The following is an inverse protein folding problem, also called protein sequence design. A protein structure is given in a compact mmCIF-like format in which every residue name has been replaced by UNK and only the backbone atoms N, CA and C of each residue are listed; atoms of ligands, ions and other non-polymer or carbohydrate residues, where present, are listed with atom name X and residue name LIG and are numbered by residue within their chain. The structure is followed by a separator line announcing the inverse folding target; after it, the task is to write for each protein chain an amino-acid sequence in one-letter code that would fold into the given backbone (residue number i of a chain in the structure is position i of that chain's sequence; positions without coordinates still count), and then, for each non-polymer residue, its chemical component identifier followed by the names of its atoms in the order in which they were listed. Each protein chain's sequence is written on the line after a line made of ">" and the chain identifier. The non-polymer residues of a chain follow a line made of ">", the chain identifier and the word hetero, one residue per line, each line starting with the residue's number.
data_IF_629597161255
#
_entry.id   IF_629597161255
#
_cell.length_a   1.000
_cell.length_b   1.000
_cell.length_c   1.000
_cell.angle_alpha   90.00
_cell.angle_beta   90.00
_cell.angle_gamma   90.00
#
_symmetry.space_group_name_H-M   'P 1'
#
loop_
_entity.id
_entity.type
_entity.pdbx_description
1 polymer ?
#
# COMPACT_ATOMS: atom_id res chain seq x y z
N UNK A 1 -5.64 -20.50 -10.67
CA UNK A 1 -6.86 -19.56 -10.40
C UNK A 1 -7.25 -20.11 -11.94
N UNK A 2 -8.20 -20.08 -12.23
CA UNK A 2 -9.14 -20.18 -13.65
C UNK A 2 -8.90 -19.29 -14.80
N UNK A 3 -8.61 -19.49 -16.05
CA UNK A 3 -8.55 -18.48 -16.86
C UNK A 3 -9.75 -17.13 -16.53
N UNK A 4 -11.04 -17.25 -16.51
CA UNK A 4 -12.21 -16.80 -16.17
C UNK A 4 -12.14 -16.01 -14.63
N UNK A 5 -11.35 -16.51 -13.69
CA UNK A 5 -11.46 -16.06 -12.80
C UNK A 5 -10.52 -14.83 -12.61
N UNK A 6 -9.18 -15.06 -13.46
CA UNK A 6 -8.54 -13.96 -13.71
C UNK A 6 -8.94 -13.01 -14.13
N UNK A 7 -9.07 -13.23 -16.01
CA UNK A 7 -10.06 -11.81 -16.45
C UNK A 7 -10.92 -11.38 -15.35
N UNK A 8 -12.19 -11.78 -14.63
CA UNK A 8 -12.98 -11.21 -13.95
C UNK A 8 -12.01 -10.80 -12.73
N UNK A 9 -11.28 -11.07 -12.13
CA UNK A 9 -10.59 -10.10 -11.27
C UNK A 9 -9.84 -8.99 -12.04
N UNK A 10 -9.13 -9.13 -13.20
CA UNK A 10 -8.31 -8.15 -13.91
C UNK A 10 -9.61 -7.11 -14.42
N UNK A 11 -10.93 -7.32 -14.27
CA UNK A 11 -11.52 -6.29 -15.30
C UNK A 11 -11.79 -5.62 -13.79
N UNK A 12 -12.16 -5.94 -12.71
CA UNK A 12 -12.97 -5.49 -11.40
C UNK A 12 -11.26 -4.19 -10.98
N UNK A 13 -10.57 -4.69 -10.95
CA UNK A 13 -8.98 -4.18 -10.43
C UNK A 13 -9.23 -2.74 -11.64
N UNK A 14 -9.22 -3.20 -12.50
CA UNK A 14 -9.35 -1.66 -13.63
C UNK A 14 -10.17 -1.52 -13.59
N UNK A 15 -11.82 -1.90 -13.50
CA UNK A 15 -12.56 -0.41 -13.33
C UNK A 15 -12.50 0.10 -11.79
N UNK A 16 -11.99 -0.31 -10.87
CA UNK A 16 -11.35 -0.09 -9.87
C UNK A 16 -10.73 1.43 -9.57
N UNK A 17 -9.53 0.68 -10.46
CA UNK A 17 -8.54 1.84 -10.31
C UNK A 17 -8.96 2.78 -11.36
N UNK A 18 -10.23 2.91 -12.55
CA UNK A 18 -10.38 4.25 -13.58
C UNK A 18 -11.39 4.60 -12.23
N UNK A 19 -12.00 4.49 -11.22
CA UNK A 19 -12.98 4.96 -10.77
C UNK A 19 -12.31 5.62 -9.84
N UNK A 20 -11.31 5.44 -9.19
CA UNK A 20 -10.23 6.18 -7.99
C UNK A 20 -9.58 7.24 -9.04
N UNK A 21 -9.44 6.86 -9.85
CA UNK A 21 -8.60 7.95 -10.74
C UNK A 21 -9.45 9.01 -11.21
N UNK A 22 -10.83 8.88 -11.74
CA UNK A 22 -11.44 9.60 -11.97
C UNK A 22 -12.27 10.72 -10.26
N UNK A 23 -12.22 10.33 -9.37
CA UNK A 23 -12.57 10.82 -7.82
C UNK A 23 -11.27 12.02 -7.11
N UNK A 24 -10.09 11.65 -7.93
CA UNK A 24 -9.06 12.73 -7.10
C UNK A 24 -8.22 13.41 -8.19
N UNK A 25 -8.10 13.58 -9.39
CA UNK A 25 -7.77 13.93 -10.14
C UNK A 25 -7.56 15.41 -10.39
N UNK A 26 -6.27 16.36 -9.57
CA UNK A 26 -5.35 17.32 -9.38
C UNK A 26 -4.36 16.79 -10.22
N UNK A 27 -3.46 15.83 -10.03
CA UNK A 27 -2.64 15.00 -10.72
C UNK A 27 -2.09 13.67 -11.10
N UNK A 28 -1.81 13.97 -12.46
CA UNK A 28 -2.06 13.30 -13.97
C UNK A 28 -1.19 12.57 -13.22
N UNK A 29 -0.21 12.70 -12.71
CA UNK A 29 0.75 11.21 -12.40
C UNK A 29 0.71 10.21 -11.72
N UNK A 30 -0.34 10.02 -10.86
CA UNK A 30 -1.34 9.20 -10.44
C UNK A 30 -2.15 8.51 -11.17
N UNK A 31 -2.35 8.58 -11.96
CA UNK A 31 -2.91 7.89 -13.54
C UNK A 31 -2.14 6.88 -13.91
N UNK A 32 -0.49 8.22 -14.66
CA UNK A 32 0.36 7.17 -15.12
C UNK A 32 1.18 6.18 -14.58
N UNK A 33 1.20 6.61 -13.10
CA UNK A 33 2.16 5.55 -12.11
C UNK A 33 0.94 4.45 -12.13
N UNK A 34 0.12 4.50 -11.78
CA UNK A 34 -1.27 3.20 -11.94
C UNK A 34 -0.88 2.13 -13.63
N UNK A 35 -1.29 3.04 -14.88
CA UNK A 35 -1.12 2.58 -16.32
C UNK A 35 0.01 1.40 -16.19
N UNK A 36 1.50 2.24 -15.49
CA UNK A 36 3.05 1.89 -15.66
C UNK A 36 2.51 0.83 -14.92
N UNK A 37 2.42 0.71 -13.72
CA UNK A 37 2.54 -0.55 -12.72
C UNK A 37 1.58 -1.89 -13.67
N UNK A 38 0.31 -1.48 -14.03
CA UNK A 38 -0.12 -2.59 -14.88
C UNK A 38 0.09 -2.87 -15.90
N UNK A 39 0.86 -2.02 -16.65
CA UNK A 39 1.81 -2.68 -17.57
C UNK A 39 2.72 -3.50 -16.96
N UNK A 40 3.32 -3.05 -16.00
CA UNK A 40 4.65 -3.81 -15.77
C UNK A 40 4.46 -5.28 -15.01
N UNK A 41 3.25 -4.76 -14.32
CA UNK A 41 2.76 -6.58 -13.80
C UNK A 41 1.68 -7.59 -15.25
N UNK A 42 1.76 -6.78 -15.83
CA UNK A 42 0.68 -7.71 -17.30
C UNK A 42 2.02 -7.80 -18.03
N UNK A 43 3.15 -7.66 -18.23
CA UNK A 43 4.42 -7.83 -18.74
C UNK A 43 5.06 -8.54 -17.92
N UNK A 44 4.93 -8.79 -16.61
CA UNK A 44 6.46 -9.51 -15.87
C UNK A 44 6.52 -10.99 -16.35
N UNK A 45 5.16 -11.98 -16.86
CA UNK A 45 5.50 -13.31 -16.90
C UNK A 45 5.74 -13.12 -18.82
N UNK A 46 5.67 -12.30 -19.72
CA UNK A 46 6.53 -12.30 -21.23
C UNK A 46 7.93 -11.88 -20.91
N UNK A 47 8.19 -10.97 -19.92
CA UNK A 47 9.17 -10.60 -19.90
C UNK A 47 10.39 -11.37 -19.19
N UNK A 48 9.90 -12.17 -17.81
CA UNK A 48 10.61 -13.34 -17.35
C UNK A 48 11.29 -14.63 -18.15
N UNK A 49 10.31 -14.23 -19.40
CA UNK A 49 10.31 -15.39 -20.62
C UNK A 49 10.68 -15.28 -21.65
N UNK A 50 11.46 -13.43 -22.19
CA UNK A 50 11.71 -13.28 -23.28
C UNK A 50 12.47 -11.82 -22.99
N UNK A 51 14.18 -12.35 -22.84
CA UNK A 51 15.59 -10.98 -22.36
C UNK A 51 15.01 -9.81 -23.03
N UNK A 52 14.50 -9.86 -24.67
CA UNK A 52 14.31 -8.79 -25.34
C UNK A 52 13.49 -7.30 -24.57
N UNK A 53 12.49 -7.87 -23.60
CA UNK A 53 11.46 -6.76 -22.98
C UNK A 53 12.48 -6.49 -21.57
N UNK A 54 13.27 -7.15 -21.81
CA UNK A 54 14.07 -6.49 -20.13
C UNK A 54 14.87 -5.20 -20.26
N UNK A 55 15.18 -4.81 -21.24
CA UNK A 55 15.69 -3.54 -21.45
C UNK A 55 14.66 -2.35 -21.60
N UNK A 56 13.79 -2.00 -22.17
CA UNK A 56 12.49 -1.50 -21.95
C UNK A 56 11.96 -1.61 -20.82
N UNK A 57 11.94 -2.44 -20.02
CA UNK A 57 11.61 -2.70 -18.63
C UNK A 57 12.01 -1.80 -17.83
N UNK A 58 13.63 -1.99 -18.21
CA UNK A 58 14.69 -0.99 -17.09
C UNK A 58 14.70 0.27 -17.36
N UNK A 59 14.31 0.15 -18.75
CA UNK A 59 14.33 1.92 -19.29
C UNK A 59 13.23 2.63 -18.36
N UNK A 60 11.75 2.20 -18.46
CA UNK A 60 10.20 2.71 -17.67
C UNK A 60 10.65 3.02 -17.02
N UNK A 61 11.28 1.34 -15.69
CA UNK A 61 11.98 1.69 -14.24
C UNK A 61 12.90 2.76 -14.15
N UNK A 62 13.71 3.10 -14.80
CA UNK A 62 14.74 4.16 -14.43
C UNK A 62 14.19 5.10 -14.89
N UNK A 63 13.25 5.48 -15.64
CA UNK A 63 12.60 6.79 -16.34
C UNK A 63 11.20 7.21 -15.44
N UNK A 64 10.40 6.03 -14.55
CA UNK A 64 9.79 6.06 -13.58
C UNK A 64 10.31 6.25 -11.84
N UNK A 65 11.71 5.75 -11.74
CA UNK A 65 12.84 6.31 -10.77
C UNK A 65 13.35 7.60 -11.31
N UNK A 66 13.54 8.66 -11.82
CA UNK A 66 14.25 9.75 -12.78
C UNK A 66 13.28 10.65 -12.79
N UNK A 67 12.09 10.49 -13.43
CA UNK A 67 11.00 11.40 -12.77
C UNK A 67 10.62 11.44 -11.79
N UNK A 68 10.80 10.85 -10.57
CA UNK A 68 10.60 11.04 -9.30
C UNK A 68 11.42 11.52 -8.38
N UNK A 69 11.96 11.59 -9.06
CA UNK A 69 13.77 12.03 -8.25
C UNK A 69 13.87 14.08 -7.99
N UNK A 70 12.54 14.20 -7.65
CA UNK A 70 12.46 15.24 -6.66
C UNK A 70 11.88 15.11 -5.23
N UNK A 71 12.35 13.87 -4.62
CA UNK A 71 12.23 13.95 -3.07
C UNK A 71 14.01 13.44 -1.84
N UNK A 72 14.70 14.41 -2.34
CA UNK A 72 15.83 14.32 -1.61
C UNK A 72 16.60 15.63 -1.14
N UNK A 73 15.78 16.10 -0.98
CA UNK A 73 15.68 17.82 -0.20
C UNK A 73 14.86 17.47 0.86
N UNK A 74 13.91 16.47 1.31
CA UNK A 74 13.28 16.50 2.61
C UNK A 74 13.44 15.55 3.53
N UNK A 75 14.44 14.37 3.10
CA UNK A 75 14.15 13.43 4.08
C UNK A 75 15.14 12.96 5.20
N UNK A 76 15.84 13.31 4.98
CA UNK A 76 17.52 12.96 6.01
C UNK A 76 18.43 13.98 6.13
N UNK A 77 18.84 15.32 5.48
CA UNK A 77 19.46 16.49 5.78
C UNK A 77 18.67 17.54 6.44
N UNK A 78 17.62 18.23 5.91
CA UNK A 78 16.88 19.02 5.75
C UNK A 78 15.70 19.30 6.83
N UNK A 79 15.26 18.09 6.85
CA UNK A 79 13.89 17.55 7.66
C UNK A 79 14.55 17.61 9.57
N UNK A 80 14.33 18.95 10.05
CA UNK A 80 14.52 19.23 11.48
C UNK A 80 13.70 18.51 12.73
N UNK A 81 12.37 17.66 12.24
CA UNK A 81 11.22 17.43 13.03
C UNK A 81 12.27 16.39 14.24
N UNK A 82 12.97 15.79 13.68
CA UNK A 82 13.58 14.18 14.40
C UNK A 82 14.65 15.00 15.34
N UNK A 83 15.10 15.89 15.07
CA UNK A 83 15.90 16.67 15.74
C UNK A 83 15.35 17.39 16.94
N UNK A 84 14.34 18.08 16.53
CA UNK A 84 13.93 18.70 17.69
C UNK A 84 13.37 17.97 18.43
N UNK A 85 12.27 16.94 17.91
CA UNK A 85 11.86 15.95 19.01
C UNK A 85 12.54 15.12 19.50
N UNK A 86 13.99 15.29 19.18
CA UNK A 86 15.17 14.39 20.20
C UNK A 86 15.35 15.82 21.48
N UNK A 87 15.85 16.64 20.99
CA UNK A 87 15.84 17.90 21.95
C UNK A 87 15.01 18.17 22.69
N UNK A 88 13.84 17.69 22.31
CA UNK A 88 12.56 18.59 23.27
C UNK A 88 12.33 17.05 24.28
N UNK A 89 12.53 15.89 23.95
CA UNK A 89 12.34 14.50 24.73
C UNK A 89 13.58 14.67 25.79
N UNK A 90 14.65 15.02 25.01
CA UNK A 90 15.95 14.96 26.36
C UNK A 90 15.75 15.84 26.96
N UNK A 91 14.98 16.79 27.08
CA UNK A 91 14.38 18.23 27.84
C UNK A 91 13.51 18.10 28.79
N UNK A 92 12.67 16.70 28.68
CA UNK A 92 11.39 15.98 29.89
C UNK A 92 12.72 15.68 30.68
N UNK A 93 13.80 15.29 30.58
CA UNK A 93 14.68 14.81 31.82
C UNK A 93 15.54 15.63 33.07
N UNK A 94 14.48 17.16 32.55
CA UNK A 94 15.56 17.48 33.34
C UNK A 94 16.79 17.78 33.56
N UNK A 95 17.54 17.98 34.40
CA UNK A 95 18.64 18.07 34.74
C UNK A 95 19.48 16.92 34.49
N UNK A 96 19.00 15.68 34.41
CA UNK A 96 19.76 14.52 33.92
C UNK A 96 19.54 14.00 32.03
N UNK A 97 19.37 15.21 31.48
CA UNK A 97 19.27 15.97 29.99
C UNK A 97 20.60 14.60 29.10
N UNK A 98 21.78 14.79 29.91
CA UNK A 98 22.75 14.21 28.95
C UNK A 98 23.72 12.74 29.61
N UNK A 99 22.23 12.05 30.22
CA UNK A 99 22.38 11.14 31.51
C UNK A 99 22.97 9.97 29.92
N UNK A 100 23.39 8.90 30.03
CA UNK A 100 24.34 7.84 28.87
C UNK A 100 22.39 7.07 28.68
N UNK A 101 21.76 6.44 29.26
CA UNK A 101 20.15 6.34 29.64
C UNK A 101 19.60 7.16 28.55
N UNK A 102 19.51 8.19 28.37
CA UNK A 102 18.66 9.41 28.31
C UNK A 102 19.26 9.66 26.56
N UNK A 103 20.52 10.04 26.44
CA UNK A 103 21.14 9.62 25.20
C UNK A 103 20.75 8.43 24.30
N UNK A 104 20.92 7.45 24.74
CA UNK A 104 20.48 6.01 23.92
C UNK A 104 19.02 6.31 23.82
N UNK A 105 17.97 6.60 24.56
CA UNK A 105 16.93 6.16 23.91
C UNK A 105 16.33 7.29 23.09
N UNK A 106 17.17 8.59 23.23
CA UNK A 106 16.20 9.90 22.81
C UNK A 106 17.59 10.22 22.00
N UNK A 107 17.93 9.63 20.91
CA UNK A 107 18.94 10.00 19.73
C UNK A 107 17.84 9.86 18.12
N UNK A 108 18.98 11.03 17.71
CA UNK A 108 17.97 10.98 16.04
C UNK A 108 17.82 9.95 15.64
N UNK A 109 18.64 8.75 15.82
CA UNK A 109 18.19 7.17 14.76
C UNK A 109 17.22 6.47 15.41
N UNK A 110 17.19 6.82 16.75
CA UNK A 110 15.86 5.85 17.46
C UNK A 110 14.70 6.75 17.14
N UNK A 111 14.29 8.20 17.51
CA UNK A 111 13.54 9.04 17.33
C UNK A 111 13.11 9.11 15.68
N UNK A 112 14.02 8.96 14.43
CA UNK A 112 13.96 9.01 13.08
C UNK A 112 13.14 7.67 12.96
N UNK A 113 13.65 6.04 13.91
CA UNK A 113 13.14 5.39 13.46
C UNK A 113 11.31 4.84 13.90
N UNK A 114 11.12 5.77 15.05
CA UNK A 114 9.59 6.09 15.62
C UNK A 114 8.93 6.55 14.81
N UNK A 115 9.50 7.67 14.59
CA UNK A 115 8.28 8.64 13.89
C UNK A 115 8.44 7.98 12.17
N UNK A 116 9.57 7.06 11.62
CA UNK A 116 8.86 6.05 10.08
C UNK A 116 7.70 5.57 10.45
N UNK A 117 8.06 4.69 11.79
CA UNK A 117 7.27 3.75 11.76
C UNK A 117 5.35 4.22 12.61
N UNK A 118 5.55 5.23 13.33
CA UNK A 118 4.16 5.50 13.21
C UNK A 118 3.68 6.40 11.97
N UNK A 119 4.12 6.92 11.61
CA UNK A 119 3.93 7.74 9.91
C UNK A 119 3.42 6.34 8.93
N UNK A 120 4.51 5.60 8.99
CA UNK A 120 4.26 3.91 8.58
C UNK A 120 2.92 3.42 8.69
N UNK A 121 2.66 3.44 9.92
CA UNK A 121 1.39 2.38 10.24
C UNK A 121 0.01 3.37 10.55
N UNK A 122 0.41 4.64 10.55
CA UNK A 122 -0.60 5.32 10.12
C UNK A 122 -1.88 5.21 8.71
N UNK A 123 -0.94 4.63 7.61
CA UNK A 123 -1.52 4.10 6.87
C UNK A 123 -2.11 3.38 6.50
N UNK A 124 -2.35 2.00 7.90
CA UNK A 124 -3.36 1.14 7.70
C UNK A 124 -3.93 1.35 8.94
N UNK A 125 -4.35 2.92 9.81
CA UNK A 125 -5.33 2.55 10.52
C UNK A 125 -6.69 2.78 9.52
N UNK A 126 -7.73 2.15 10.49
CA UNK A 126 -8.80 1.69 10.30
C UNK A 126 -9.39 3.54 9.59
N UNK A 127 -9.41 4.67 10.50
CA UNK A 127 -9.99 5.78 10.57
C UNK A 127 -9.27 5.77 9.00
N UNK A 128 -8.48 6.08 8.75
CA UNK A 128 -7.36 6.50 7.12
C UNK A 128 -8.32 5.51 5.90
N UNK A 129 -8.26 4.42 6.01
CA UNK A 129 -8.62 3.26 4.96
C UNK A 129 -9.99 3.80 4.89
N UNK A 130 -10.58 3.52 6.00
CA UNK A 130 -12.49 3.35 5.36
C UNK A 130 -13.20 4.56 5.93
N UNK A 131 -12.81 5.59 7.01
CA UNK A 131 -13.89 6.62 7.48
C UNK A 131 -13.32 7.76 6.63
N UNK A 132 -12.21 8.05 6.69
CA UNK A 132 -10.96 9.73 6.67
C UNK A 132 -10.41 9.99 5.59
N UNK A 133 -10.12 8.93 4.79
CA UNK A 133 -8.88 8.67 3.53
C UNK A 133 -9.82 8.21 2.19
N UNK A 134 -11.55 8.67 2.20
CA UNK A 134 -11.99 8.14 0.79
C UNK A 134 -11.76 7.18 0.21
N UNK A 135 -10.50 6.32 0.28
CA UNK A 135 -9.80 5.01 -0.44
C UNK A 135 -10.63 3.74 -0.44
N UNK A 136 -11.33 3.36 0.58
CA UNK A 136 -12.23 2.57 0.54
C UNK A 136 -13.38 2.36 1.02
N UNK A 137 -14.45 1.44 0.71
CA UNK A 137 -15.79 1.88 0.76
C UNK A 137 -16.16 0.85 2.29
N UNK A 138 -17.02 1.29 3.29
CA UNK A 138 -16.91 0.89 4.69
C UNK A 138 -17.63 -0.93 4.51
N UNK A 139 -18.14 -0.92 3.65
CA UNK A 139 -18.27 -2.67 3.47
C UNK A 139 -17.07 -3.31 2.77
N UNK A 140 -16.12 -2.48 2.37
CA UNK A 140 -14.82 -3.40 1.93
C UNK A 140 -13.82 -3.96 3.11
N UNK A 141 -13.95 -3.62 4.42
CA UNK A 141 -13.18 -4.30 5.79
C UNK A 141 -13.77 -5.29 6.19
N UNK A 142 -15.44 -5.65 5.15
CA UNK A 142 -15.66 -7.28 5.28
C UNK A 142 -15.12 -8.07 3.87
N UNK A 143 -14.59 -7.54 3.23
CA UNK A 143 -13.94 -8.28 1.85
C UNK A 143 -13.11 -8.90 1.92
N UNK A 144 -12.13 -7.29 2.72
CA UNK A 144 -11.03 -7.68 3.00
C UNK A 144 -10.62 -8.47 3.76
N UNK A 145 -11.13 -8.77 5.37
CA UNK A 145 -10.53 -9.45 5.69
C UNK A 145 -10.98 -10.92 5.73
N UNK A 146 -12.17 -11.49 4.85
CA UNK A 146 -12.44 -12.58 4.13
C UNK A 146 -11.33 -12.96 2.70
N UNK A 147 -10.95 -11.74 2.51
CA UNK A 147 -9.59 -11.98 1.41
C UNK A 147 -8.33 -12.38 2.10
N UNK A 148 -8.08 -11.79 3.11
CA UNK A 148 -6.47 -12.13 3.74
C UNK A 148 -6.89 -13.57 4.66
N UNK A 149 -8.27 -13.55 5.34
CA UNK A 149 -8.40 -15.01 5.87
C UNK A 149 -8.59 -16.35 4.80
N UNK A 150 -8.47 -15.85 3.32
CA UNK A 150 -8.67 -17.07 2.42
C UNK A 150 -6.99 -16.90 1.86
N UNK A 151 -6.01 -15.98 1.69
CA UNK A 151 -4.81 -15.91 1.62
C UNK A 151 -3.80 -16.99 2.65
N UNK A 152 -4.59 -16.20 4.09
CA UNK A 152 -3.71 -16.75 5.08
C UNK A 152 -3.68 -18.20 4.80
N UNK A 153 -5.07 -19.17 4.21
CA UNK A 153 -4.94 -20.27 3.94
C UNK A 153 -4.47 -20.95 3.14
N UNK A 154 -4.23 -20.06 1.88
CA UNK A 154 -3.30 -20.70 1.10
C UNK A 154 -2.73 -19.52 0.28
N UNK A 155 -1.51 -19.01 0.90
CA UNK A 155 -0.50 -18.32 0.10
C UNK A 155 0.17 -18.02 -0.74
N UNK A 156 0.11 -19.37 -1.86
CA UNK A 156 0.87 -19.64 -2.94
C UNK A 156 0.11 -18.60 -4.37
N UNK A 157 1.32 -18.26 -4.31
CA UNK A 157 1.28 -16.86 -5.63
C UNK A 157 0.82 -15.64 -4.60
N UNK A 158 0.69 -15.17 -3.82
CA UNK A 158 0.08 -14.18 -3.12
C UNK A 158 1.05 -13.28 -2.49
N UNK A 159 2.30 -13.88 -2.45
CA UNK A 159 3.24 -13.21 -2.01
C UNK A 159 4.30 -11.49 -2.90
N UNK A 160 3.74 -11.73 -3.65
CA UNK A 160 3.86 -10.11 -4.61
C UNK A 160 2.77 -9.07 -4.13
N UNK A 161 1.24 -9.43 -3.89
CA UNK A 161 0.69 -8.52 -3.61
C UNK A 161 0.49 -8.00 -1.81
N UNK A 162 1.11 -9.09 -1.17
CA UNK A 162 1.03 -9.04 0.46
C UNK A 162 2.75 -8.00 0.38
N UNK A 163 3.62 -7.97 -0.55
CA UNK A 163 5.14 -7.08 -0.20
C UNK A 163 4.39 -5.93 -1.28
N UNK A 164 3.58 -5.82 -2.27
CA UNK A 164 3.47 -4.92 -2.50
C UNK A 164 2.86 -4.11 -1.13
N UNK A 165 2.01 -4.23 -0.56
CA UNK A 165 0.95 -3.85 0.16
C UNK A 165 1.35 -2.75 1.49
N UNK A 166 2.51 -4.00 1.98
CA UNK A 166 3.47 -3.34 2.72
C UNK A 166 4.71 -2.59 2.33
N UNK A 167 5.32 -2.40 1.41
CA UNK A 167 6.23 -1.51 0.51
C UNK A 167 5.23 -0.27 0.28
N UNK A 168 4.21 -0.09 0.01
CA UNK A 168 3.45 0.50 -0.42
C UNK A 168 3.56 1.76 0.00
N UNK A 169 3.42 2.10 1.46
CA UNK A 169 3.44 3.40 2.36
C UNK A 169 5.23 3.47 2.70
N UNK A 170 6.14 2.56 2.07
CA UNK A 170 7.57 2.96 2.83
C UNK A 170 8.04 4.71 2.02
N UNK A 171 7.42 5.11 1.12
CA UNK A 171 8.33 6.38 0.62
C UNK A 171 7.41 7.56 1.22
N UNK A 172 6.31 6.81 0.97
CA UNK A 172 5.30 8.35 2.20
C UNK A 172 5.41 8.47 3.11
N UNK A 173 5.85 7.56 4.50
CA UNK A 173 6.12 7.36 5.60
C UNK A 173 7.65 8.08 5.80
N UNK A 174 8.81 8.05 4.77
CA UNK A 174 9.84 8.45 5.08
C UNK A 174 9.88 9.92 4.35
N UNK A 175 8.50 10.61 4.46
CA UNK A 175 8.66 12.29 3.95
C UNK A 175 8.30 12.68 5.44
N UNK A 176 7.61 12.24 6.45
CA UNK A 176 7.48 12.36 7.84
C UNK A 176 5.87 13.19 7.90
N UNK A 177 5.36 12.82 6.77
CA UNK A 177 4.20 13.50 6.53
C UNK A 177 2.75 12.97 7.02
N UNK A 178 1.72 13.43 7.03
CA UNK A 178 0.43 12.58 7.78
C UNK A 178 -0.06 12.36 6.30
N UNK A 179 -0.73 11.12 6.80
CA UNK A 179 -1.22 10.26 5.40
C UNK A 179 -2.20 10.84 4.43
N UNK A 180 -2.22 10.99 3.71
CA UNK A 180 -3.06 11.56 2.70
C UNK A 180 -3.39 10.44 1.31
N UNK A 181 -4.89 10.98 0.79
CA UNK A 181 -5.17 10.39 -0.38
C UNK A 181 -3.99 9.83 -1.81
N UNK A 182 -3.71 11.25 -2.00
CA UNK A 182 -2.64 10.68 -2.83
C UNK A 182 -1.45 9.65 -2.77
N UNK A 183 -0.81 10.23 -1.61
CA UNK A 183 0.26 9.32 -1.20
C UNK A 183 -0.23 7.62 -0.79
N UNK A 184 -1.38 7.44 -0.93
CA UNK A 184 -1.61 5.79 -0.43
C UNK A 184 -2.25 4.94 -1.77
N UNK A 185 -1.97 6.29 -3.19
CA UNK A 185 -2.92 6.12 -4.07
C UNK A 185 -2.25 4.24 -4.34
N UNK A 186 -0.83 4.25 -4.26
CA UNK A 186 0.21 2.68 -4.35
C UNK A 186 -0.57 1.55 -3.53
N UNK A 187 -1.01 2.22 -2.19
CA UNK A 187 -1.49 0.53 -1.48
C UNK A 187 -3.09 0.83 -1.94
N UNK A 188 -3.98 1.20 -2.61
CA UNK A 188 -5.14 1.20 -3.27
C UNK A 188 -5.15 -0.20 -4.06
N UNK A 189 -4.08 -0.02 -4.74
CA UNK A 189 -4.22 -1.39 -5.89
C UNK A 189 -4.33 -2.53 -4.95
N UNK A 190 -3.14 -3.17 -4.16
CA UNK A 190 -3.33 -4.14 -3.69
C UNK A 190 -4.28 -4.34 -2.34
N UNK A 191 -4.82 -3.30 -1.69
CA UNK A 191 -6.19 -3.73 -0.77
C UNK A 191 -7.05 -4.08 -1.82
N UNK A 192 -7.51 -2.86 -3.00
CA UNK A 192 -8.83 -3.75 -4.03
C UNK A 192 -8.17 -5.04 -4.72
N UNK A 193 -7.53 -5.66 -4.66
CA UNK A 193 -7.12 -6.82 -5.54
C UNK A 193 -7.38 -8.21 -3.83
N UNK A 194 -7.31 -7.65 -3.30
CA UNK A 194 -7.49 -8.39 -1.68
C UNK A 194 -8.96 -8.26 -1.58
N UNK A 195 -9.84 -7.20 -1.49
CA UNK A 195 -11.17 -7.34 -1.66
C UNK A 195 -11.78 -7.59 -2.55
N UNK A 196 -11.54 -7.42 -3.80
CA UNK A 196 -12.13 -8.09 -4.73
C UNK A 196 -12.33 -9.81 -4.93
N UNK A 197 -10.99 -9.68 -4.17
CA UNK A 197 -10.50 -11.67 -4.30
C UNK A 197 -11.87 -12.06 -3.09
N UNK A 198 -11.81 -11.45 -2.08
CA UNK A 198 -12.17 -11.62 -0.33
C UNK A 198 -13.68 -11.60 -1.02
N UNK A 199 -14.10 -10.78 -1.64
CA UNK A 199 -16.14 -10.63 -2.27
C UNK A 199 -16.24 -11.41 -3.09
N UNK A 200 -15.65 -12.36 -3.98
CA UNK A 200 -15.53 -13.77 -4.99
C UNK A 200 -15.55 -14.61 -4.11
N UNK A 201 -15.11 -14.62 -3.13
CA UNK A 201 -14.79 -15.97 -2.15
C UNK A 201 -16.01 -15.91 -1.42
N UNK A 202 -16.51 -15.13 -0.94
CA UNK A 202 -17.55 -14.41 -0.27
C UNK A 202 -19.17 -14.99 -0.72
N UNK A 203 -19.24 -14.55 -1.76
CA UNK A 203 -20.24 -14.77 -2.84
C UNK A 203 -20.14 -16.04 -3.29
N UNK A 204 -19.22 -16.92 -3.09
CA UNK A 204 -19.07 -18.41 -3.69
C UNK A 204 -19.38 -19.28 -2.44
N UNK A 205 -19.27 -18.36 -1.31
CA UNK A 205 -19.80 -19.31 -0.13
C UNK A 205 -21.16 -18.91 0.04
N UNK A 206 -22.01 -18.04 -0.15
CA UNK A 206 -23.10 -17.86 0.15
C UNK A 206 -24.24 -18.46 -0.89
N UNK A 207 -23.82 -18.85 -2.13
CA UNK A 207 -24.25 -19.72 -3.31
C UNK A 207 -23.75 -21.07 -2.89
N UNK A 208 -23.28 -21.46 -2.52
CA UNK A 208 -23.05 -22.94 -1.83
C UNK A 208 -24.14 -23.16 -0.64
N UNK A 209 -24.02 -22.44 0.29
CA UNK A 209 -24.92 -22.55 1.05
C UNK A 209 -26.74 -22.65 0.46
N UNK A 210 -26.72 -21.97 -0.22
CA UNK A 210 -28.22 -21.64 -0.98
C UNK A 210 -28.50 -22.78 -1.51
N UNK A 211 -27.39 -23.68 -2.76
CA UNK A 211 -27.48 -24.98 -3.68
C UNK A 211 -27.56 -26.12 -2.55
N UNK A 212 -27.21 -25.69 -0.78
CA UNK A 212 -27.91 -27.07 0.07
C UNK A 212 -29.19 -27.02 0.42
N UNK A 213 -29.60 -25.76 0.50
CA UNK A 213 -31.27 -25.79 0.83
C UNK A 213 -32.26 -26.48 -0.21
N UNK A 214 -32.23 -27.91 -0.21
CA UNK A 214 -33.37 -28.82 -0.48
C UNK A 214 -34.66 -28.27 0.46
N UNK A 215 -35.33 -27.18 -0.22
CA UNK A 215 -36.58 -26.88 -0.26
C UNK A 215 -37.50 -28.79 -0.24
N UNK A 216 -37.43 -29.01 1.01
CA UNK A 216 -38.89 -30.17 1.63
C UNK A 216 -40.13 -29.33 0.83
N UNK A 217 -40.45 -29.18 0.00
CA UNK A 217 -41.63 -28.75 -0.15
C UNK A 217 -43.11 -30.09 -0.04
#
# INVERSE_FOLDING_TARGET
>A
MSKKMLIALATIVVVRIFLFINFNADDWRIPLMIFVTVLGVFFINRIIKNSQFLYPAIIILVLAVNGFYKPFEFGFNNNPVPVWITDEQRREHGLNYDSPGVLVIHNKVVNYAFSFLEHYFDYFRGDFLFTNGTFLYFFDILFIGVGFWMIIKSPKGWKPIIIWLFAAPISAALNFQPPTSLKAANMLIPLTVISSFGALKLMSLILKMGKGVKYKI
#
